data_IF_219732010031
#
_entry.id   IF_219732010031
#
_cell.length_a   1.000
_cell.length_b   1.000
_cell.length_c   1.000
_cell.angle_alpha   90.00
_cell.angle_beta   90.00
_cell.angle_gamma   90.00
#
_symmetry.space_group_name_H-M   'P 1'
#
loop_
_entity.id
_entity.type
_entity.pdbx_description
1 polymer ?
#
# COMPACT_ATOMS: atom_id res chain seq x y z
N UNK A 1 -18.14 -18.69 1.88
CA UNK A 1 -18.86 -18.82 3.47
C UNK A 1 -19.69 -17.09 3.66
N UNK A 2 -20.63 -17.46 4.69
CA UNK A 2 -21.62 -16.28 4.62
C UNK A 2 -21.57 -15.88 5.89
N UNK A 3 -21.18 -14.28 6.25
CA UNK A 3 -20.92 -13.64 7.61
C UNK A 3 -22.42 -13.83 8.66
N UNK A 4 -23.27 -13.94 7.83
CA UNK A 4 -24.68 -14.04 8.29
C UNK A 4 -24.62 -14.91 9.96
N UNK A 5 -23.60 -16.16 10.17
CA UNK A 5 -23.65 -16.25 11.36
C UNK A 5 -22.76 -15.55 12.67
N UNK A 6 -21.99 -14.85 11.92
CA UNK A 6 -21.29 -13.30 12.76
C UNK A 6 -21.97 -12.17 13.03
N UNK A 7 -23.34 -12.21 12.12
CA UNK A 7 -24.05 -10.49 12.06
C UNK A 7 -24.69 -11.13 13.72
N UNK A 8 -25.06 -10.21 14.42
CA UNK A 8 -25.99 -9.59 15.59
C UNK A 8 -27.20 -9.67 14.97
N UNK A 9 -28.38 -10.33 15.30
CA UNK A 9 -29.34 -10.69 14.79
C UNK A 9 -30.53 -8.85 15.09
N UNK A 10 -30.03 -8.13 14.89
CA UNK A 10 -30.37 -6.83 14.74
C UNK A 10 -29.42 -5.95 13.39
N UNK A 11 -28.31 -6.20 13.49
CA UNK A 11 -27.61 -5.81 12.58
C UNK A 11 -27.54 -6.03 10.98
N UNK A 12 -27.94 -4.73 10.42
CA UNK A 12 -28.63 -4.21 9.26
C UNK A 12 -26.86 -4.15 8.18
N UNK A 13 -26.36 -4.74 6.82
CA UNK A 13 -25.83 -5.15 6.55
C UNK A 13 -25.52 -3.82 5.64
N UNK A 14 -24.30 -2.90 5.62
CA UNK A 14 -24.77 -1.73 3.69
C UNK A 14 -23.79 -2.37 3.01
N UNK A 15 -22.19 -2.81 3.22
CA UNK A 15 -21.39 -3.33 2.32
C UNK A 15 -21.14 -4.40 2.56
N UNK A 16 -20.29 -4.85 1.59
CA UNK A 16 -19.60 -6.32 1.40
C UNK A 16 -18.18 -6.08 0.37
N UNK A 17 -17.24 -6.52 0.86
CA UNK A 17 -16.02 -6.75 -0.33
C UNK A 17 -15.34 -8.05 0.82
N UNK A 18 -14.80 -8.52 -0.72
CA UNK A 18 -14.55 -9.83 -0.80
C UNK A 18 -13.44 -9.97 -1.34
N UNK A 19 -11.90 -10.88 -0.55
CA UNK A 19 -10.67 -10.69 -1.20
C UNK A 19 -10.65 -11.77 -0.40
N UNK A 20 -9.07 -12.11 0.03
CA UNK A 20 -7.97 -12.67 0.67
C UNK A 20 -9.02 -12.75 2.09
N UNK A 21 -9.95 -11.86 2.80
CA UNK A 21 -10.45 -11.59 3.81
C UNK A 21 -11.67 -10.94 2.93
N UNK A 22 -13.18 -11.60 3.82
CA UNK A 22 -14.28 -11.07 3.52
C UNK A 22 -14.43 -10.06 4.70
N UNK A 23 -14.90 -8.53 3.91
CA UNK A 23 -14.91 -7.53 5.13
C UNK A 23 -16.50 -7.31 5.24
N UNK A 24 -17.13 -6.84 6.08
CA UNK A 24 -19.18 -6.40 6.36
C UNK A 24 -19.19 -5.22 7.08
N UNK A 25 -19.32 -4.28 6.13
CA UNK A 25 -19.79 -3.06 7.03
C UNK A 25 -21.49 -2.99 7.29
N UNK A 26 -21.38 -3.34 8.87
CA UNK A 26 -22.72 -2.88 9.60
C UNK A 26 -23.03 -1.83 9.75
N UNK A 27 -24.78 -1.39 10.51
CA UNK A 27 -24.78 -0.36 11.23
C UNK A 27 -24.25 -0.29 12.43
N UNK A 28 -23.81 -1.00 13.32
CA UNK A 28 -22.91 -1.08 14.49
C UNK A 28 -21.45 -0.89 13.97
N UNK A 29 -20.74 -1.81 13.22
CA UNK A 29 -19.19 -2.32 13.51
C UNK A 29 -19.11 -2.45 11.89
N UNK A 30 -17.63 -2.49 12.00
CA UNK A 30 -17.15 -2.88 10.54
C UNK A 30 -16.29 -5.09 11.13
N UNK A 31 -16.59 -5.57 10.29
CA UNK A 31 -16.03 -7.13 10.40
C UNK A 31 -15.37 -7.69 9.42
N UNK A 32 -14.34 -8.69 9.85
CA UNK A 32 -13.59 -9.06 8.63
C UNK A 32 -13.21 -10.53 9.15
N UNK A 33 -12.91 -11.41 8.08
CA UNK A 33 -13.40 -12.75 8.69
C UNK A 33 -11.94 -13.26 7.36
N UNK A 34 -11.54 -14.08 7.89
CA UNK A 34 -10.32 -15.09 6.20
C UNK A 34 -11.18 -15.81 5.85
N UNK A 35 -11.17 -15.01 4.34
CA UNK A 35 -11.86 -15.81 3.50
C UNK A 35 -11.65 -17.70 2.93
N UNK A 36 -10.57 -17.83 3.50
CA UNK A 36 -10.09 -19.71 3.57
C UNK A 36 -9.83 -20.10 4.94
N UNK A 37 -10.48 -19.71 6.23
CA UNK A 37 -10.59 -20.21 7.27
C UNK A 37 -12.52 -20.92 7.32
N UNK A 38 -12.00 -22.69 7.83
CA UNK A 38 -13.53 -23.11 7.65
C UNK A 38 -14.58 -22.52 8.99
N UNK A 39 -13.64 -22.36 10.27
CA UNK A 39 -15.16 -21.50 11.34
C UNK A 39 -14.04 -20.65 12.22
N UNK A 40 -13.88 -19.21 11.67
CA UNK A 40 -12.61 -18.03 12.23
C UNK A 40 -13.67 -17.00 12.99
N UNK A 41 -13.15 -17.04 14.27
CA UNK A 41 -13.88 -16.04 14.81
C UNK A 41 -13.74 -14.22 14.20
N UNK A 42 -14.82 -13.77 13.86
CA UNK A 42 -14.56 -12.65 13.32
C UNK A 42 -14.17 -11.35 13.97
N UNK A 43 -13.24 -10.51 13.43
CA UNK A 43 -12.28 -9.85 14.36
C UNK A 43 -13.60 -8.64 13.69
N UNK A 44 -13.61 -7.81 14.34
CA UNK A 44 -14.52 -6.19 14.24
C UNK A 44 -13.89 -4.86 15.15
N UNK A 45 -13.91 -4.08 14.14
CA UNK A 45 -14.04 -2.73 15.07
C UNK A 45 -15.45 -2.29 14.96
N UNK A 46 -15.50 -1.36 16.48
CA UNK A 46 -16.81 -0.64 16.58
C UNK A 46 -16.82 0.77 16.34
N UNK A 47 -17.59 1.70 14.80
CA UNK A 47 -17.13 2.79 14.22
C UNK A 47 -16.26 3.87 15.22
N UNK A 48 -16.85 3.61 16.77
CA UNK A 48 -15.91 4.13 17.60
C UNK A 48 -14.59 4.26 17.84
N UNK A 49 -14.57 2.93 17.46
CA UNK A 49 -12.76 2.57 17.73
C UNK A 49 -11.78 3.05 16.58
N UNK A 50 -12.66 3.82 15.33
CA UNK A 50 -11.98 3.92 14.24
C UNK A 50 -11.89 5.24 13.89
N UNK A 51 -10.46 5.76 14.06
CA UNK A 51 -10.11 7.45 14.25
C UNK A 51 -10.41 7.75 12.89
N UNK A 52 -9.95 6.89 11.83
CA UNK A 52 -9.83 7.04 10.54
C UNK A 52 -9.41 6.21 8.96
N UNK A 53 -9.99 6.41 8.31
CA UNK A 53 -9.35 5.30 7.29
C UNK A 53 -8.42 6.07 6.01
N UNK A 54 -7.36 5.69 6.51
CA UNK A 54 -6.01 6.63 5.63
C UNK A 54 -6.37 5.72 4.20
N UNK A 55 -5.62 6.55 3.23
CA UNK A 55 -4.90 6.11 1.51
C UNK A 55 -3.58 5.81 1.83
N UNK A 56 -2.72 5.27 1.81
CA UNK A 56 -1.68 4.81 1.71
C UNK A 56 -0.81 4.79 0.52
N UNK A 57 -0.78 6.22 -0.49
CA UNK A 57 0.10 5.48 -1.39
C UNK A 57 1.17 4.45 -1.33
N UNK A 58 0.67 3.73 -2.42
CA UNK A 58 1.74 2.70 -2.91
C UNK A 58 2.71 3.27 -3.86
N UNK A 59 3.78 2.46 -3.82
CA UNK A 59 4.97 2.19 -4.98
C UNK A 59 5.34 3.82 -4.88
N UNK A 60 6.16 4.45 -4.20
CA UNK A 60 6.88 5.71 -4.35
C UNK A 60 7.09 5.96 -5.65
N UNK A 61 6.64 6.63 -6.65
CA UNK A 61 6.60 7.15 -7.92
C UNK A 61 8.65 7.93 -7.67
N UNK A 62 8.86 8.59 -6.52
CA UNK A 62 9.75 9.29 -6.68
C UNK A 62 11.40 8.37 -6.61
N UNK A 63 11.12 6.67 -6.20
CA UNK A 63 12.11 6.03 -6.12
C UNK A 63 12.24 5.58 -7.48
N UNK A 64 11.43 5.61 -8.72
CA UNK A 64 11.71 4.87 -9.76
C UNK A 64 11.80 6.23 -10.79
N UNK A 65 10.98 7.39 -10.45
CA UNK A 65 12.31 8.50 -10.98
C UNK A 65 13.70 8.76 -10.71
N UNK A 66 13.78 9.01 -9.53
CA UNK A 66 15.32 8.90 -9.10
C UNK A 66 16.05 7.65 -9.88
N UNK A 67 15.61 6.43 -10.15
CA UNK A 67 15.94 5.38 -10.47
C UNK A 67 16.38 5.75 -12.09
N UNK A 68 15.02 5.87 -12.82
CA UNK A 68 15.56 6.21 -14.18
C UNK A 68 16.50 7.30 -14.29
N UNK A 69 16.57 8.59 -13.82
CA UNK A 69 17.24 9.44 -13.38
C UNK A 69 19.04 9.23 -13.51
N UNK A 70 18.84 8.44 -12.24
CA UNK A 70 20.24 7.92 -12.51
C UNK A 70 20.56 6.83 -13.81
N UNK A 71 20.26 6.10 -14.13
CA UNK A 71 20.04 5.17 -15.92
C UNK A 71 20.72 6.72 -16.86
N UNK A 72 19.63 8.06 -16.77
CA UNK A 72 20.04 8.53 -17.59
C UNK A 72 21.36 9.63 -17.52
N UNK A 73 21.74 9.59 -15.71
CA UNK A 73 23.23 10.38 -16.02
C UNK A 73 24.13 9.11 -15.77
N UNK A 74 23.72 8.02 -15.98
CA UNK A 74 25.03 7.35 -15.92
C UNK A 74 25.00 6.72 -17.43
N UNK A 75 24.97 6.74 -18.24
CA UNK A 75 25.12 7.22 -19.73
C UNK A 75 25.86 8.57 -20.24
N UNK A 76 24.74 9.66 -19.90
CA UNK A 76 24.89 11.82 -20.61
C UNK A 76 26.03 12.04 -19.32
N UNK A 77 26.15 11.36 -18.67
CA UNK A 77 27.47 12.25 -17.97
C UNK A 77 29.04 11.78 -18.23
N UNK A 78 29.01 10.08 -18.29
CA UNK A 78 30.67 10.00 -18.79
C UNK A 78 30.55 10.33 -20.54
N UNK A 79 29.87 10.08 -21.14
CA UNK A 79 30.13 10.85 -22.39
C UNK A 79 30.66 12.37 -22.56
N UNK A 80 29.87 13.00 -21.85
CA UNK A 80 30.15 14.30 -21.83
C UNK A 80 31.28 14.56 -21.02
N UNK A 81 31.93 13.62 -20.30
CA UNK A 81 33.25 14.09 -19.24
C UNK A 81 34.08 13.40 -20.78
N UNK A 82 34.04 12.67 -21.37
CA UNK A 82 35.13 12.07 -22.61
C UNK A 82 34.88 13.01 -23.92
N UNK A 83 33.71 13.30 -24.18
CA UNK A 83 33.63 14.58 -25.20
C UNK A 83 34.14 16.06 -24.78
N UNK A 84 33.94 16.71 -23.93
CA UNK A 84 33.96 18.04 -23.60
C UNK A 84 35.23 18.11 -22.60
N UNK A 85 35.40 17.42 -22.36
CA UNK A 85 36.53 17.64 -20.45
C UNK A 85 37.90 16.95 -21.13
N UNK A 86 37.89 15.85 -22.01
CA UNK A 86 38.87 14.85 -22.20
C UNK A 86 39.42 14.19 -20.90
N UNK A 87 38.13 13.40 -20.03
CA UNK A 87 38.04 13.00 -19.32
C UNK A 87 39.00 11.43 -19.31
N UNK A 88 39.95 11.03 -18.57
CA UNK A 88 39.95 9.58 -19.02
C UNK A 88 39.07 8.61 -18.97
N UNK A 89 38.30 7.52 -19.36
CA UNK A 89 37.85 6.26 -19.75
C UNK A 89 37.92 5.76 -18.09
N UNK A 90 39.05 5.91 -17.56
CA UNK A 90 38.27 5.46 -16.13
C UNK A 90 37.96 6.16 -15.00
N UNK A 91 37.92 7.19 -15.26
CA UNK A 91 37.63 7.92 -13.94
C UNK A 91 35.91 8.19 -14.40
N UNK A 92 35.96 8.65 -16.35
CA UNK A 92 34.16 8.55 -16.43
C UNK A 92 33.24 7.40 -16.33
N UNK A 93 34.22 5.88 -16.03
CA UNK A 93 33.24 4.91 -15.72
C UNK A 93 33.11 4.36 -14.55
N UNK A 94 33.71 5.05 -13.47
CA UNK A 94 33.70 5.58 -12.18
C UNK A 94 32.49 6.05 -11.39
N UNK A 95 32.03 7.19 -12.09
CA UNK A 95 31.00 8.10 -12.31
C UNK A 95 29.51 7.39 -13.28
N UNK A 96 30.00 6.54 -13.78
CA UNK A 96 29.01 5.32 -14.33
C UNK A 96 28.28 4.63 -13.66
N UNK A 97 29.36 3.78 -12.82
CA UNK A 97 29.03 2.94 -12.06
C UNK A 97 28.44 3.72 -10.76
N UNK A 98 28.68 4.50 -10.09
CA UNK A 98 28.02 5.54 -9.05
C UNK A 98 26.38 5.49 -9.37
N UNK A 99 26.54 6.01 -10.26
CA UNK A 99 24.82 6.54 -11.01
C UNK A 99 24.14 4.86 -11.01
N UNK A 100 25.13 3.66 -11.85
CA UNK A 100 24.25 2.74 -11.85
C UNK A 100 23.37 1.79 -10.33
N UNK A 101 24.47 2.08 -9.64
CA UNK A 101 24.31 1.65 -8.00
C UNK A 101 23.15 2.35 -7.30
N UNK A 102 22.70 3.27 -7.37
CA UNK A 102 21.91 4.49 -7.08
C UNK A 102 20.53 4.00 -8.39
N UNK A 103 20.66 3.66 -9.52
CA UNK A 103 19.40 3.10 -10.30
C UNK A 103 19.06 1.87 -9.65
N UNK A 104 20.05 0.64 -9.30
CA UNK A 104 19.67 -0.54 -8.57
C UNK A 104 19.09 -0.31 -7.54
N UNK A 105 19.74 0.89 -6.73
CA UNK A 105 19.03 1.25 -5.13
C UNK A 105 17.37 1.76 -5.28
N UNK A 106 17.52 2.46 -6.09
CA UNK A 106 15.69 3.33 -6.56
C UNK A 106 14.75 2.08 -6.98
N UNK A 107 15.43 1.83 -8.00
CA UNK A 107 14.65 0.77 -8.40
C UNK A 107 14.04 -1.12 -7.06
N UNK A 108 15.14 -0.95 -6.33
CA UNK A 108 14.83 -2.28 -5.44
C UNK A 108 14.29 -1.61 -4.83
N UNK A 109 13.89 -0.01 -4.29
CA UNK A 109 13.30 0.49 -3.27
C UNK A 109 11.76 0.67 -3.65
N UNK A 110 11.47 0.87 -5.04
CA UNK A 110 10.48 0.87 -5.88
C UNK A 110 9.63 -0.47 -5.72
N UNK A 111 10.47 -1.46 -5.86
CA UNK A 111 9.96 -2.62 -5.65
C UNK A 111 9.77 -3.38 -4.93
N UNK A 112 10.04 -3.22 -3.69
CA UNK A 112 10.28 -3.08 -2.13
C UNK A 112 9.18 -2.31 -1.62
N UNK A 113 8.33 -1.06 -2.02
CA UNK A 113 7.29 -0.44 -1.59
C UNK A 113 5.92 -1.07 -1.74
N UNK A 114 5.09 -1.15 -1.20
CA UNK A 114 3.71 -2.14 -1.45
C UNK A 114 2.91 -1.81 -2.04
N UNK A 115 2.39 -2.09 -2.68
CA UNK A 115 0.85 -1.52 -3.34
C UNK A 115 0.08 -0.88 -2.76
N UNK A 116 -0.84 0.09 -3.20
CA UNK A 116 -1.74 0.82 -2.69
C UNK A 116 -2.80 0.34 -2.01
N UNK A 117 -2.81 0.93 -0.76
CA UNK A 117 -4.15 0.08 0.19
C UNK A 117 -4.41 1.09 1.03
N UNK A 118 -6.21 0.88 1.60
CA UNK A 118 -6.56 1.95 2.36
C UNK A 118 -6.42 1.20 4.06
N UNK A 119 -5.58 2.06 4.82
CA UNK A 119 -5.71 1.26 6.29
C UNK A 119 -6.59 2.10 7.71
N UNK A 120 -7.07 1.19 7.95
CA UNK A 120 -7.76 1.44 9.27
C UNK A 120 -7.17 1.73 10.70
N UNK A 121 -6.70 2.88 10.98
CA UNK A 121 -6.62 3.13 11.92
C UNK A 121 -7.17 3.29 13.74
N UNK A 122 -7.35 2.70 14.29
CA UNK A 122 -7.80 3.18 15.75
C UNK A 122 -7.31 3.72 16.70
N UNK A 123 -8.12 3.95 17.93
CA UNK A 123 -7.72 4.82 19.44
C UNK A 123 -7.02 3.70 20.60
N UNK A 124 -7.26 2.66 19.82
CA UNK A 124 -6.20 1.65 20.94
C UNK A 124 -4.94 1.51 20.87
N UNK A 125 -4.61 2.37 19.87
CA UNK A 125 -3.04 2.25 20.13
C UNK A 125 -2.19 0.91 18.04
N UNK A 126 -1.20 1.76 17.23
CA UNK A 126 -1.12 0.88 16.42
C UNK A 126 -0.92 -0.59 16.42
N UNK A 127 -0.73 -1.27 17.68
CA UNK A 127 -1.13 -2.12 17.61
C UNK A 127 -1.75 -3.53 16.83
N UNK A 128 -3.29 -2.69 17.17
CA UNK A 128 -4.58 -3.37 16.81
C UNK A 128 -5.50 -2.93 15.90
N UNK A 129 -4.82 -2.13 14.74
CA UNK A 129 -5.05 -1.65 13.64
C UNK A 129 -4.13 -1.95 12.57
N UNK A 130 -2.83 -2.33 12.72
CA UNK A 130 -1.57 -2.28 11.77
C UNK A 130 -1.97 -3.05 10.49
N UNK A 131 -2.71 -4.34 11.08
CA UNK A 131 -3.43 -5.01 10.48
C UNK A 131 -4.66 -5.22 9.32
N UNK A 132 -5.58 -3.72 9.50
CA UNK A 132 -6.56 -3.91 9.06
C UNK A 132 -6.36 -3.05 7.82
N UNK A 133 -6.38 -3.46 6.80
CA UNK A 133 -5.67 -3.05 5.17
C UNK A 133 -6.52 -3.52 4.12
N UNK A 134 -6.92 -2.86 3.18
CA UNK A 134 -7.90 -3.07 2.30
C UNK A 134 -6.67 -2.88 1.29
N UNK A 135 -6.73 -3.66 -0.36
CA UNK A 135 -5.77 -3.92 -1.24
C UNK A 135 -6.73 -1.83 -2.19
N UNK A 136 -6.08 -1.40 -2.80
CA UNK A 136 -6.76 -0.23 -3.62
C UNK A 136 -7.33 -0.52 -4.84
N UNK A 137 -8.51 -0.87 -4.79
CA UNK A 137 -9.26 -1.24 -6.14
C UNK A 137 -10.64 -0.87 -5.71
N UNK A 138 -11.67 -0.48 -6.76
CA UNK A 138 -12.92 -0.18 -6.86
C UNK A 138 -13.91 -0.68 -5.42
N UNK A 139 -14.06 -1.92 -5.81
CA UNK A 139 -14.59 -2.51 -4.67
C UNK A 139 -14.58 -2.26 -3.55
N UNK A 140 -13.29 -1.82 -3.24
CA UNK A 140 -12.57 -1.91 -1.42
C UNK A 140 -12.67 -0.30 -1.50
N UNK A 141 -12.49 0.64 -1.97
CA UNK A 141 -12.98 1.80 -2.64
C UNK A 141 -14.64 2.27 -2.18
N UNK A 142 -15.19 1.88 -2.37
CA UNK A 142 -16.86 1.80 -2.35
C UNK A 142 -16.82 1.02 -1.12
N UNK A 143 -16.31 0.36 -0.26
CA UNK A 143 -16.39 -0.31 0.51
C UNK A 143 -16.12 0.83 1.85
N UNK A 144 -14.95 1.31 2.04
CA UNK A 144 -14.16 2.50 2.70
C UNK A 144 -14.91 3.70 2.59
N UNK A 145 -15.64 3.81 1.44
CA UNK A 145 -16.33 5.17 1.52
C UNK A 145 -18.29 5.25 2.14
N UNK A 146 -18.69 3.83 2.08
CA UNK A 146 -19.39 3.27 3.29
C UNK A 146 -19.34 3.37 4.58
N UNK A 147 -17.62 3.09 4.84
CA UNK A 147 -17.57 3.14 6.32
C UNK A 147 -17.41 4.62 6.86
N UNK A 148 -16.73 4.96 5.87
CA UNK A 148 -16.93 6.52 6.25
C UNK A 148 -17.76 7.75 6.42
N UNK A 149 -19.18 6.82 5.75
CA UNK A 149 -20.18 7.90 5.92
C UNK A 149 -20.48 7.43 7.02
N UNK A 150 -20.40 6.15 8.01
CA UNK A 150 -21.04 6.01 9.12
C UNK A 150 -20.15 6.18 10.81
N UNK A 151 -18.64 6.55 9.97
CA UNK A 151 -18.22 7.59 11.47
C UNK A 151 -18.22 8.76 11.56
#
# INVERSE_FOLDING_TARGET
MSFERHLRGDEAVHARYEGDWLWCCTDKRVLRVPAAATDPDPESLAFEEIERVGHVAGRDTRYLVGALSAVLLAALVPALLMGLADVAVAPASAVAGVFAVVAVGGFYRWNRSNEPYYQFHGTAGLAATDDWRLPDDEAAAAFVETVRMRM
#
